data_IF_169317815652
#
_entry.id   IF_169317815652
#
_cell.length_a   1.000
_cell.length_b   1.000
_cell.length_c   1.000
_cell.angle_alpha   90.00
_cell.angle_beta   90.00
_cell.angle_gamma   90.00
#
_symmetry.space_group_name_H-M   'P 1'
#
loop_
_entity.id
_entity.type
_entity.pdbx_description
1 polymer ?
#
# COMPACT_ATOMS: atom_id res chain seq x y z
N UNK A 1 -6.94 -14.14 27.63
CA UNK A 1 -5.41 -13.14 27.73
C UNK A 1 -5.71 -11.99 26.56
N UNK A 2 -6.62 -11.22 26.63
CA UNK A 2 -6.50 -9.53 25.98
C UNK A 2 -5.06 -9.52 25.42
N UNK A 3 -4.86 -9.60 24.51
CA UNK A 3 -3.17 -8.87 23.77
C UNK A 3 -3.93 -7.05 24.05
N UNK A 4 -2.66 -6.42 24.77
CA UNK A 4 -2.61 -4.86 25.43
C UNK A 4 -2.38 -4.51 24.01
N UNK A 5 -3.78 -3.84 23.05
CA UNK A 5 -2.65 -3.04 21.78
C UNK A 5 -1.91 -2.06 21.65
N UNK A 6 -1.85 -1.46 23.17
CA UNK A 6 -0.48 -0.91 23.09
C UNK A 6 0.66 -1.56 23.47
N UNK A 7 0.93 -2.82 23.71
CA UNK A 7 1.87 -3.77 24.13
C UNK A 7 2.22 -3.82 22.41
N UNK A 8 1.29 -4.25 21.83
CA UNK A 8 1.06 -4.48 20.43
C UNK A 8 1.60 -3.85 19.00
N UNK A 9 1.26 -2.71 19.59
CA UNK A 9 1.90 -1.15 18.89
C UNK A 9 3.43 -1.01 19.30
N UNK A 10 3.69 -1.34 20.49
CA UNK A 10 5.20 -1.09 20.79
C UNK A 10 6.09 -2.08 20.30
N UNK A 11 5.65 -3.59 20.65
CA UNK A 11 6.30 -4.28 19.03
C UNK A 11 6.48 -3.79 18.16
N UNK A 12 5.25 -3.75 17.19
CA UNK A 12 5.57 -3.31 15.92
C UNK A 12 6.47 -2.14 15.43
N UNK A 13 6.44 -1.24 16.49
CA UNK A 13 7.61 -0.01 16.35
C UNK A 13 9.07 -0.95 16.51
N UNK A 14 8.90 -1.90 17.46
CA UNK A 14 10.57 -2.02 17.58
C UNK A 14 10.70 -3.75 16.51
N UNK A 15 9.83 -4.16 15.82
CA UNK A 15 9.93 -4.98 14.37
C UNK A 15 10.49 -3.76 13.35
N UNK A 16 9.20 -2.78 13.38
CA UNK A 16 9.56 -1.75 12.60
C UNK A 16 11.40 -1.16 12.05
N UNK A 17 11.62 -0.65 13.01
CA UNK A 17 13.08 -0.02 13.21
C UNK A 17 13.90 -1.30 13.03
N UNK A 18 14.06 -2.50 13.32
CA UNK A 18 14.47 -3.74 12.59
C UNK A 18 14.62 -3.76 11.61
N UNK A 19 13.33 -3.65 10.88
CA UNK A 19 13.31 -4.01 9.64
C UNK A 19 13.96 -2.66 8.69
N UNK A 20 13.97 -1.34 8.83
CA UNK A 20 14.95 -0.36 8.61
C UNK A 20 16.17 -0.52 8.63
N UNK A 21 16.53 -1.47 9.73
CA UNK A 21 18.13 -1.18 9.56
C UNK A 21 18.09 -2.24 8.77
N UNK A 22 17.52 -3.69 8.37
CA UNK A 22 17.82 -4.46 7.38
C UNK A 22 17.67 -3.64 5.87
N UNK A 23 16.65 -3.20 5.74
CA UNK A 23 16.55 -2.05 4.60
C UNK A 23 17.75 -1.38 4.06
N UNK A 24 17.98 -0.62 5.23
CA UNK A 24 19.26 -0.03 4.96
C UNK A 24 20.63 -0.49 4.36
N UNK A 25 21.06 -1.50 5.60
CA UNK A 25 21.96 -2.14 4.93
C UNK A 25 22.51 -2.62 3.39
N UNK A 26 20.82 -3.68 3.71
CA UNK A 26 20.53 -4.15 1.97
C UNK A 26 20.86 -3.20 0.92
N UNK A 27 20.47 -1.95 0.86
CA UNK A 27 20.81 -0.57 0.63
C UNK A 27 21.82 -0.19 0.13
N UNK A 28 22.90 -0.21 1.18
CA UNK A 28 24.38 0.53 1.09
C UNK A 28 24.64 -1.26 0.15
N UNK A 29 24.56 -2.23 0.03
CA UNK A 29 24.86 -3.29 -0.56
C UNK A 29 24.81 -3.16 -1.70
N UNK A 30 23.58 -2.96 -2.26
CA UNK A 30 23.03 -2.49 -3.53
C UNK A 30 24.04 -1.06 -4.72
N UNK A 31 25.09 -0.43 -3.33
CA UNK A 31 25.71 0.24 -4.17
C UNK A 31 27.09 0.05 -4.47
N UNK A 32 27.54 -1.46 -3.89
CA UNK A 32 29.03 -2.04 -4.87
C UNK A 32 28.62 -2.95 -5.57
N UNK A 33 27.20 -3.85 -4.81
CA UNK A 33 26.60 -5.12 -5.99
C UNK A 33 25.65 -4.80 -6.26
N UNK A 34 24.71 -3.81 -7.63
CA UNK A 34 23.68 -3.13 -7.81
C UNK A 34 22.89 -4.36 -8.41
N UNK A 35 23.04 -5.95 -8.82
CA UNK A 35 22.35 -6.99 -9.29
C UNK A 35 22.10 -8.15 -8.16
N UNK A 36 22.58 -7.60 -7.17
CA UNK A 36 22.22 -8.21 -5.94
C UNK A 36 20.65 -8.90 -5.41
N UNK A 37 19.99 -9.83 -5.99
CA UNK A 37 18.80 -10.33 -6.07
C UNK A 37 18.27 -10.45 -4.47
N UNK A 38 19.39 -10.80 -3.58
CA UNK A 38 19.19 -10.97 -2.33
C UNK A 38 18.94 -10.20 -1.36
N UNK A 39 19.58 -8.57 -2.08
CA UNK A 39 19.97 -7.89 -1.21
C UNK A 39 18.30 -7.13 -1.60
N UNK A 40 17.96 -7.00 -2.99
CA UNK A 40 17.01 -6.79 -3.44
C UNK A 40 15.19 -6.74 -3.02
N UNK A 41 15.22 -8.70 -2.80
CA UNK A 41 14.36 -9.33 -2.24
C UNK A 41 14.28 -8.49 -0.72
N UNK A 42 15.25 -8.52 -0.12
CA UNK A 42 15.36 -8.19 1.73
C UNK A 42 14.79 -6.65 1.58
N UNK A 43 15.25 -5.63 1.03
CA UNK A 43 14.47 -4.65 1.13
C UNK A 43 13.04 -4.41 1.05
N UNK A 44 12.43 -5.13 -0.55
CA UNK A 44 11.24 -5.57 -0.73
C UNK A 44 10.13 -6.37 0.69
N UNK A 45 10.74 -6.94 1.21
CA UNK A 45 10.23 -7.91 2.06
C UNK A 45 9.92 -7.06 3.40
N UNK A 46 11.45 -6.67 3.68
CA UNK A 46 11.19 -5.43 4.53
C UNK A 46 10.21 -4.38 4.25
N UNK A 47 10.30 -3.79 3.66
CA UNK A 47 9.24 -2.69 2.96
C UNK A 47 7.62 -3.00 3.22
N UNK A 48 7.33 -4.28 2.63
CA UNK A 48 5.95 -5.12 2.54
C UNK A 48 5.52 -5.41 4.29
N UNK A 49 6.43 -5.98 4.46
CA UNK A 49 6.06 -6.49 6.09
C UNK A 49 5.92 -5.12 7.06
N UNK A 50 6.71 -4.12 6.85
CA UNK A 50 5.91 -2.60 7.75
C UNK A 50 4.55 -2.17 7.09
N UNK A 51 4.31 -1.91 5.78
CA UNK A 51 2.75 -1.63 5.04
C UNK A 51 2.02 -2.75 6.05
N UNK A 52 2.38 -4.00 5.36
CA UNK A 52 1.22 -5.42 5.94
C UNK A 52 0.98 -4.95 7.99
N UNK A 53 2.24 -4.78 8.55
CA UNK A 53 2.00 -4.28 10.12
C UNK A 53 1.56 -2.96 10.35
N UNK A 54 2.16 -2.25 9.48
CA UNK A 54 1.06 -0.71 9.85
C UNK A 54 -0.41 -0.58 9.56
N UNK A 55 -0.62 -1.54 8.97
CA UNK A 55 -2.13 -1.72 8.18
C UNK A 55 -2.88 -2.46 9.22
N UNK A 56 -1.80 -3.36 9.98
CA UNK A 56 -2.84 -4.26 11.40
C UNK A 56 -3.63 -2.96 12.41
N UNK A 57 -2.42 -1.60 12.26
CA UNK A 57 -2.47 -0.84 13.69
C UNK A 57 -3.76 0.90 12.75
N UNK A 58 -4.17 0.47 11.99
CA UNK A 58 -4.31 1.72 10.94
C UNK A 58 -3.68 2.99 10.60
N UNK A 59 -2.12 3.05 10.45
CA UNK A 59 -1.27 3.82 10.60
C UNK A 59 -1.46 3.80 8.88
N UNK A 60 -2.06 4.76 8.15
CA UNK A 60 -2.81 5.15 7.19
C UNK A 60 -1.39 6.09 6.61
N UNK A 61 -0.72 6.83 7.54
CA UNK A 61 0.40 7.55 7.33
C UNK A 61 1.52 6.83 6.26
N UNK A 62 1.94 6.14 7.63
CA UNK A 62 2.57 4.91 7.19
C UNK A 62 2.51 3.56 5.95
N UNK A 63 1.67 3.33 5.98
CA UNK A 63 0.48 2.43 4.83
C UNK A 63 0.96 3.42 3.18
N UNK A 64 0.33 4.37 3.67
CA UNK A 64 0.34 5.00 2.04
C UNK A 64 1.21 5.58 1.39
N UNK A 65 2.44 5.53 2.17
CA UNK A 65 4.12 6.03 1.85
C UNK A 65 4.83 4.88 1.74
N UNK A 66 4.58 4.11 2.21
CA UNK A 66 5.48 2.56 2.12
C UNK A 66 4.54 1.90 1.00
N UNK A 67 3.33 2.30 0.39
CA UNK A 67 3.15 1.48 -0.95
C UNK A 67 3.80 2.31 -2.16
N UNK A 68 4.10 3.63 -1.85
CA UNK A 68 4.60 4.38 -2.73
C UNK A 68 5.99 3.80 -2.88
N UNK A 69 7.07 3.47 -2.19
CA UNK A 69 8.25 2.63 -2.11
C UNK A 69 8.17 1.29 -2.28
N UNK A 70 7.13 0.33 -1.98
CA UNK A 70 7.07 -0.85 -2.79
C UNK A 70 6.71 -0.45 -4.35
N UNK A 71 6.75 -0.10 -4.55
CA UNK A 71 5.66 0.27 -6.31
C UNK A 71 7.38 0.06 -7.07
N UNK A 72 8.12 1.04 -6.31
CA UNK A 72 9.10 1.01 -6.73
C UNK A 72 10.44 -0.02 -6.77
N UNK A 73 9.90 -0.29 -5.67
CA UNK A 73 10.90 -1.85 -5.39
C UNK A 73 10.47 -2.85 -6.28
N UNK A 74 9.24 -3.11 -6.21
CA UNK A 74 8.35 -4.03 -7.18
C UNK A 74 9.44 -4.16 -8.58
N UNK A 75 9.67 -2.94 -9.33
CA UNK A 75 9.79 -3.01 -10.64
C UNK A 75 11.33 -2.63 -10.63
N UNK A 76 11.85 -2.17 -9.28
CA UNK A 76 13.65 -2.70 -9.05
C UNK A 76 13.74 -3.99 -8.85
N UNK A 77 12.89 -5.50 -8.92
CA UNK A 77 12.66 -6.68 -8.25
C UNK A 77 12.75 -7.65 -9.91
N UNK A 78 11.40 -6.78 -10.69
CA UNK A 78 11.16 -7.49 -11.84
C UNK A 78 12.23 -6.78 -13.34
N UNK A 79 13.10 -6.12 -12.94
CA UNK A 79 14.06 -5.51 -13.69
C UNK A 79 13.94 -4.18 -14.71
N UNK A 80 12.95 -3.31 -14.19
CA UNK A 80 12.13 -2.40 -14.91
C UNK A 80 12.58 -1.10 -14.66
N UNK A 81 13.26 -1.15 -13.51
CA UNK A 81 13.88 -0.61 -12.79
C UNK A 81 15.64 -0.62 -12.77
N UNK A 82 16.27 -0.06 -13.21
CA UNK A 82 18.02 -0.70 -12.85
C UNK A 82 18.28 0.20 -11.49
N UNK A 83 18.52 -0.49 -10.69
CA UNK A 83 19.88 0.27 -9.23
C UNK A 83 20.88 1.31 -10.10
N UNK A 84 20.50 2.37 -9.66
CA UNK A 84 21.45 3.61 -9.48
C UNK A 84 22.21 4.21 -8.04
N UNK A 85 22.85 5.09 -7.88
CA UNK A 85 23.00 5.78 -6.76
C UNK A 85 22.32 6.71 -6.35
N UNK A 86 21.33 7.63 -7.49
CA UNK A 86 20.49 8.00 -7.23
C UNK A 86 19.20 7.48 -6.75
N UNK A 87 18.52 6.53 -7.13
CA UNK A 87 17.53 5.52 -6.64
C UNK A 87 18.08 5.24 -4.97
N UNK A 88 19.34 4.49 -5.24
CA UNK A 88 19.15 3.74 -3.84
C UNK A 88 19.27 5.57 -2.21
N UNK A 89 20.02 6.76 -2.93
CA UNK A 89 19.74 7.86 -2.14
C UNK A 89 18.42 8.37 -1.81
N UNK A 90 17.35 7.88 -2.71
CA UNK A 90 16.42 8.32 -2.26
C UNK A 90 15.40 7.13 -1.91
N UNK A 91 15.97 5.99 -1.58
CA UNK A 91 15.09 4.80 -0.74
C UNK A 91 15.98 4.85 0.19
N UNK A 92 17.44 5.32 0.55
CA UNK A 92 17.59 5.42 1.69
C UNK A 92 17.02 6.94 2.72
N UNK A 93 16.63 8.12 2.04
CA UNK A 93 15.60 9.09 2.43
C UNK A 93 14.25 8.62 2.65
N UNK A 94 13.59 7.91 1.85
CA UNK A 94 12.61 7.15 2.42
C UNK A 94 12.68 6.22 3.53
N UNK A 95 13.08 5.41 3.59
CA UNK A 95 13.19 4.79 4.79
C UNK A 95 13.34 5.48 6.24
N UNK A 96 14.34 6.75 6.43
CA UNK A 96 14.49 7.92 7.51
C UNK A 96 12.77 8.32 7.12
N UNK A 97 12.34 8.81 6.17
CA UNK A 97 10.87 9.34 6.40
C UNK A 97 10.09 8.55 6.97
N UNK A 98 9.91 6.85 6.49
CA UNK A 98 9.19 6.13 6.99
C UNK A 98 9.82 6.02 8.89
N UNK A 99 10.66 5.87 9.47
CA UNK A 99 11.00 5.86 10.40
C UNK A 99 10.39 7.27 10.97
N UNK A 100 10.20 8.76 10.94
CA UNK A 100 10.12 9.51 11.45
C UNK A 100 8.07 9.43 11.49
N UNK A 101 7.71 8.83 10.34
CA UNK A 101 6.06 8.71 10.33
C UNK A 101 5.95 7.74 11.61
N UNK A 102 6.92 6.35 12.13
CA UNK A 102 6.68 5.46 13.13
C UNK A 102 6.48 5.87 14.54
N UNK A 103 7.45 6.99 14.47
CA UNK A 103 8.22 7.64 15.71
C UNK A 103 7.18 8.66 15.93
N UNK A 104 6.80 9.08 14.92
CA UNK A 104 5.24 10.00 15.39
C UNK A 104 3.92 9.74 16.20
N UNK A 105 4.03 8.08 15.23
CA UNK A 105 2.35 7.34 15.60
C UNK A 105 2.89 6.94 17.52
N UNK A 106 4.15 6.55 17.67
CA UNK A 106 4.71 5.78 18.88
C UNK A 106 4.20 7.29 19.90
N UNK A 107 4.26 8.47 19.66
CA UNK A 107 4.04 9.67 20.40
C UNK A 107 3.06 9.92 20.87
N UNK A 108 1.66 9.34 19.99
CA UNK A 108 0.25 9.47 20.55
C UNK A 108 -0.10 10.71 20.65
N UNK A 109 0.36 11.58 19.83
CA UNK A 109 -0.50 12.93 19.61
C UNK A 109 0.45 13.97 18.90
N UNK A 110 1.45 13.66 18.24
CA UNK A 110 2.76 14.58 17.65
C UNK A 110 1.55 14.55 16.27
N UNK A 111 1.46 15.82 15.55
CA UNK A 111 1.66 15.97 14.06
C UNK A 111 2.84 15.64 13.58
N UNK A 112 3.04 15.21 11.89
CA UNK A 112 3.82 15.73 11.02
C UNK A 112 4.09 17.21 11.18
N UNK A 113 5.50 17.46 11.63
CA UNK A 113 5.51 18.44 11.31
C UNK A 113 5.95 19.42 9.83
N UNK A 114 5.63 20.67 9.39
CA UNK A 114 5.15 20.97 8.07
C UNK A 114 6.64 20.55 7.42
N UNK A 115 7.97 20.75 7.98
CA UNK A 115 8.83 20.29 7.03
C UNK A 115 9.17 18.76 6.79
N UNK A 116 8.39 17.61 7.25
CA UNK A 116 8.11 16.56 7.28
C UNK A 116 7.58 16.89 6.09
N UNK A 117 6.05 16.83 5.87
CA UNK A 117 4.77 16.69 4.33
C UNK A 117 5.72 17.41 3.32
N UNK A 118 6.22 18.18 3.45
CA UNK A 118 7.17 18.91 2.38
C UNK A 118 8.25 17.86 1.68
N UNK A 119 9.13 17.12 2.77
CA UNK A 119 9.99 16.31 2.25
C UNK A 119 9.01 14.79 1.84
N UNK A 120 7.96 14.36 2.27
CA UNK A 120 7.35 13.82 1.74
C UNK A 120 6.73 14.04 0.30
N UNK A 121 6.66 15.27 0.07
CA UNK A 121 6.00 15.41 -1.10
C UNK A 121 7.44 15.13 -2.05
N UNK A 122 8.61 15.95 -1.85
CA UNK A 122 9.85 15.73 -2.62
C UNK A 122 10.03 14.15 -2.82
N UNK A 123 10.47 13.44 -1.40
CA UNK A 123 10.02 12.01 -2.07
C UNK A 123 9.29 11.18 -2.91
N UNK A 124 7.75 11.51 -2.99
CA UNK A 124 7.13 11.42 -3.68
C UNK A 124 6.82 11.65 -5.38
N UNK A 125 7.46 12.88 -5.41
CA UNK A 125 8.23 13.70 -6.73
C UNK A 125 9.42 12.50 -7.52
N UNK A 126 10.61 12.67 -6.74
CA UNK A 126 11.28 11.81 -6.88
C UNK A 126 11.06 10.58 -7.09
N UNK A 127 10.31 9.66 -6.44
CA UNK A 127 9.66 8.01 -7.02
C UNK A 127 8.92 7.93 -8.02
N UNK A 128 7.99 9.00 -8.14
CA UNK A 128 7.69 9.06 -9.97
C UNK A 128 7.83 8.82 -10.75
N UNK A 129 9.45 9.50 -10.86
CA UNK A 129 10.17 9.20 -12.07
C UNK A 129 10.63 7.82 -12.35
N UNK A 130 10.60 7.25 -11.18
CA UNK A 130 10.72 5.63 -11.41
C UNK A 130 9.39 4.91 -11.64
N UNK A 131 8.50 5.50 -11.56
CA UNK A 131 7.29 4.71 -11.58
C UNK A 131 6.73 4.81 -13.14
N UNK A 132 7.32 6.33 -13.86
CA UNK A 132 6.53 6.60 -14.92
C UNK A 132 7.53 5.67 -16.18
N UNK A 133 8.64 5.40 -15.88
CA UNK A 133 9.14 4.78 -17.15
C UNK A 133 8.53 3.30 -17.11
N UNK A 134 7.49 3.24 -18.28
CA UNK A 134 7.11 2.50 -19.09
C UNK A 134 6.56 3.56 -20.52
N UNK A 135 6.81 3.73 -21.16
CA UNK A 135 6.13 4.00 -22.63
C UNK A 135 7.28 3.20 -23.69
N UNK A 136 7.60 2.66 -24.09
CA UNK A 136 8.08 2.06 -25.83
C UNK A 136 6.96 1.44 -26.24
N UNK A 137 6.57 1.34 -27.61
CA UNK A 137 5.58 0.58 -27.75
C UNK A 137 6.20 -0.46 -28.46
N UNK A 138 6.12 -1.51 -28.40
CA UNK A 138 6.47 -3.02 -29.08
C UNK A 138 5.86 -4.17 -28.49
N UNK A 139 4.63 -4.32 -29.76
CA UNK A 139 4.71 -4.72 -30.46
C UNK A 139 4.50 -6.64 -30.25
N UNK A 140 3.99 -7.31 -29.80
CA UNK A 140 3.48 -8.15 -30.38
C UNK A 140 4.81 -9.75 -30.11
N UNK A 141 4.14 -10.73 -29.30
CA UNK A 141 4.10 -12.29 -29.36
C UNK A 141 3.54 -12.80 -28.58
N UNK A 142 2.05 -13.04 -28.82
CA UNK A 142 1.57 -14.36 -29.13
C UNK A 142 1.94 -15.31 -27.81
N UNK A 143 0.67 -15.35 -26.90
CA UNK A 143 0.61 -16.96 -27.10
C UNK A 143 -0.70 -17.58 -27.46
N UNK A 144 -1.25 -17.81 -28.09
CA UNK A 144 -2.54 -18.48 -29.23
C UNK A 144 -2.58 -19.76 -28.06
N UNK A 145 -4.32 -20.02 -27.77
CA UNK A 145 -4.36 -21.04 -27.97
C UNK A 145 -6.76 -21.11 -28.33
N UNK A 146 -6.78 -21.55 -28.95
CA UNK A 146 -7.86 -21.32 -29.80
C UNK A 146 -8.71 -21.82 -29.02
N UNK A 147 -10.23 -21.15 -28.98
CA UNK A 147 -11.40 -21.77 -28.87
C UNK A 147 -12.00 -20.79 -29.77
N UNK A 148 -12.84 -21.44 -30.63
CA UNK A 148 -13.51 -21.26 -32.06
C UNK A 148 -14.86 -20.36 -31.62
N UNK A 149 -15.20 -19.21 -32.67
CA UNK A 149 -16.25 -18.93 -33.11
C UNK A 149 -17.56 -19.00 -32.63
N UNK A 150 -17.86 -17.55 -32.34
CA UNK A 150 -19.76 -16.81 -32.55
C UNK A 150 -19.31 -15.49 -33.10
N UNK A 151 -20.10 -15.45 -34.13
CA UNK A 151 -19.87 -13.89 -34.76
C UNK A 151 -21.47 -13.18 -34.32
N UNK A 152 -21.13 -11.83 -33.20
CA UNK A 152 -21.35 -10.63 -33.50
C UNK A 152 -21.66 -10.29 -32.17
N UNK A 153 -20.95 -9.31 -31.24
CA UNK A 153 -21.67 -8.37 -31.11
C UNK A 153 -20.49 -7.36 -31.08
N UNK A 154 -21.15 -5.97 -31.04
CA UNK A 154 -20.51 -4.62 -30.35
C UNK A 154 -19.67 -4.89 -29.59
N UNK A 155 -18.30 -4.18 -29.13
CA UNK A 155 -17.85 -4.59 -27.57
C UNK A 155 -18.98 -4.66 -26.74
N UNK A 156 -19.40 -5.39 -26.00
CA UNK A 156 -19.98 -5.32 -24.54
C UNK A 156 -19.13 -4.91 -24.10
N UNK A 157 -19.78 -3.98 -23.02
CA UNK A 157 -18.97 -2.50 -22.01
C UNK A 157 -19.29 -4.42 -20.69
N UNK A 158 -17.53 -4.31 -20.58
CA UNK A 158 -17.27 -5.04 -19.36
C UNK A 158 -17.68 -4.35 -18.57
N UNK A 159 -18.80 -5.11 -17.45
CA UNK A 159 -19.41 -4.47 -16.70
C UNK A 159 -18.59 -4.86 -15.23
N UNK A 160 -17.87 -4.32 -14.59
CA UNK A 160 -17.71 -5.79 -12.75
C UNK A 160 -18.72 -5.53 -11.82
N UNK A 161 -18.89 -6.52 -11.29
CA UNK A 161 -19.59 -6.48 -9.96
C UNK A 161 -18.34 -6.65 -8.80
N UNK A 162 -18.49 -5.73 -8.30
CA UNK A 162 -17.84 -6.02 -6.83
C UNK A 162 -18.68 -6.12 -5.13
N UNK A 163 -18.18 -7.06 -4.78
CA UNK A 163 -19.30 -7.40 -3.61
C UNK A 163 -17.69 -7.19 -2.32
N UNK A 164 -17.94 -6.51 -1.45
CA UNK A 164 -17.58 -5.69 -0.43
C UNK A 164 -18.84 -5.76 1.12
N UNK A 165 -17.74 -6.34 1.59
CA UNK A 165 -18.57 -6.16 3.19
C UNK A 165 -17.64 -5.54 4.57
N UNK A 166 -17.56 -5.20 5.23
CA UNK A 166 -16.57 -4.69 6.33
C UNK A 166 -17.06 -5.06 7.55
N UNK A 167 -15.86 -5.25 8.11
CA UNK A 167 -15.93 -6.11 9.58
C UNK A 167 -16.85 -4.91 10.62
N UNK A 168 -17.57 -5.63 11.62
CA UNK A 168 -18.41 -4.67 13.01
C UNK A 168 -17.28 -3.82 13.17
N UNK A 169 -16.41 -3.62 13.65
CA UNK A 169 -15.07 -3.19 14.21
C UNK A 169 -14.56 -2.08 13.16
N UNK A 170 -15.04 -1.61 11.85
CA UNK A 170 -14.54 -0.94 11.23
C UNK A 170 -14.52 0.17 11.21
N UNK A 171 -15.26 0.99 11.69
CA UNK A 171 -15.77 2.74 12.40
C UNK A 171 -14.85 2.62 13.96
N UNK A 172 -15.05 1.52 14.69
CA UNK A 172 -13.99 1.50 15.88
C UNK A 172 -12.39 1.80 15.48
N UNK A 173 -11.77 1.00 14.64
CA UNK A 173 -10.77 1.05 13.91
C UNK A 173 -10.46 2.62 13.16
N UNK A 174 -11.36 3.42 12.82
CA UNK A 174 -10.97 4.37 12.10
C UNK A 174 -10.55 4.51 10.63
N UNK A 175 -11.50 3.30 10.56
CA UNK A 175 -11.86 3.24 8.96
C UNK A 175 -12.82 3.86 8.64
N UNK A 176 -13.17 4.41 7.26
CA UNK A 176 -14.39 4.84 6.42
C UNK A 176 -14.28 3.80 5.00
N UNK A 177 -15.77 3.29 5.81
CA UNK A 177 -15.99 2.64 4.13
C UNK A 177 -16.12 3.41 2.74
N UNK A 178 -16.62 4.62 3.02
CA UNK A 178 -16.90 5.15 1.80
C UNK A 178 -15.60 5.77 0.94
N UNK A 179 -14.52 5.43 1.82
CA UNK A 179 -13.21 5.89 1.15
C UNK A 179 -13.01 4.69 -0.05
N UNK A 180 -13.12 3.52 -0.13
CA UNK A 180 -13.60 2.59 -1.34
C UNK A 180 -14.19 2.62 -2.06
N UNK A 181 -15.33 3.56 -2.22
CA UNK A 181 -16.60 3.84 -3.22
C UNK A 181 -15.68 4.96 -3.90
N UNK A 182 -15.59 6.07 -3.07
CA UNK A 182 -14.09 7.09 -3.56
C UNK A 182 -12.80 6.48 -4.66
N UNK A 183 -12.07 5.28 -3.60
CA UNK A 183 -11.44 4.87 -5.13
C UNK A 183 -11.81 4.05 -6.21
N UNK A 184 -12.94 3.38 -6.04
CA UNK A 184 -13.15 2.75 -7.17
C UNK A 184 -13.48 3.75 -8.10
N UNK A 185 -14.15 5.17 -8.16
CA UNK A 185 -14.94 6.22 -9.09
C UNK A 185 -13.17 6.63 -9.67
N UNK A 186 -12.07 6.35 -8.68
CA UNK A 186 -10.73 6.60 -9.49
C UNK A 186 -10.55 5.68 -10.85
N UNK A 187 -10.70 4.33 -10.92
CA UNK A 187 -10.54 3.49 -11.57
C UNK A 187 -11.41 3.49 -12.58
N UNK A 188 -12.54 3.84 -12.36
CA UNK A 188 -13.86 3.72 -13.51
C UNK A 188 -15.59 4.58 -13.04
N UNK A 189 -16.14 4.21 -13.87
CA UNK A 189 -17.40 4.53 -13.74
C UNK A 189 -18.54 3.78 -12.81
N UNK A 190 -18.49 3.85 -11.69
CA UNK A 190 -19.51 3.16 -11.29
C UNK A 190 -20.76 3.24 -11.27
N UNK A 191 -21.96 2.86 -11.91
CA UNK A 191 -22.91 2.52 -12.62
C UNK A 191 -24.20 2.20 -11.62
N UNK A 192 -23.56 1.22 -10.79
CA UNK A 192 -24.70 1.20 -9.28
C UNK A 192 -24.91 0.86 -8.28
N UNK A 193 -24.80 0.94 -7.20
CA UNK A 193 -24.19 0.99 -5.72
C UNK A 193 -25.55 0.14 -5.07
N UNK A 194 -25.56 -1.03 -4.34
CA UNK A 194 -26.47 -1.73 -3.77
C UNK A 194 -25.67 -1.65 -1.66
N UNK A 195 -26.54 -1.19 -1.54
CA UNK A 195 -26.12 -1.16 0.21
C UNK A 195 -26.85 -2.72 0.91
N UNK A 196 -26.10 -3.92 1.48
CA UNK A 196 -26.98 -4.86 2.28
C UNK A 196 -26.92 -4.36 3.65
N UNK A 197 -28.43 -4.54 3.97
CA UNK A 197 -28.39 -4.38 5.57
C UNK A 197 -28.97 -5.48 5.81
N UNK A 198 -28.67 -6.87 5.59
CA UNK A 198 -28.62 -8.26 6.45
C UNK A 198 -28.48 -8.28 7.62
N UNK A 199 -27.03 -8.04 7.85
CA UNK A 199 -26.57 -7.54 8.62
C UNK A 199 -27.10 -7.23 9.68
N UNK A 200 -27.94 -5.91 9.81
CA UNK A 200 -27.92 -4.64 10.97
C UNK A 200 -29.49 -6.10 11.72
N UNK A 201 -28.38 -5.98 13.25
CA UNK A 201 -29.15 -6.54 14.76
C UNK A 201 -30.66 -5.82 14.70
N UNK A 202 -30.91 -6.55 15.82
CA UNK A 202 -32.74 -5.78 16.43
C UNK A 202 -32.11 -4.55 16.96
N UNK A 203 -33.19 -3.61 17.12
CA UNK A 203 -33.01 -2.25 17.72
C UNK A 203 -31.74 -2.47 19.51
N UNK A 204 -32.05 -3.19 20.00
CA UNK A 204 -32.13 -3.72 21.49
C UNK A 204 -30.62 -4.29 21.92
N UNK A 205 -30.04 -4.81 20.38
CA UNK A 205 -28.76 -5.19 20.30
C UNK A 205 -28.07 -4.08 19.33
N UNK A 206 -28.50 -2.96 18.77
CA UNK A 206 -28.14 -2.53 17.88
C UNK A 206 -26.91 -1.23 18.26
N UNK A 207 -25.51 -1.45 17.75
CA UNK A 207 -24.38 -0.84 18.69
C UNK A 207 -24.04 0.86 17.65
N UNK A 208 -24.26 1.76 17.16
CA UNK A 208 -24.19 2.67 16.48
C UNK A 208 -22.22 2.69 16.56
N UNK A 209 -21.72 2.49 16.95
CA UNK A 209 -20.17 2.19 16.98
C UNK A 209 -19.90 1.42 15.76
N UNK A 210 -20.98 0.41 15.71
CA UNK A 210 -20.44 -0.69 14.55
C UNK A 210 -20.99 -0.48 13.87
N UNK A 211 -20.27 -1.23 12.20
CA UNK A 211 -20.78 -1.40 11.10
C UNK A 211 -21.49 -2.69 10.12
N UNK A 212 -22.58 -2.42 9.87
CA UNK A 212 -23.98 -3.84 9.91
C UNK A 212 -23.78 -3.31 8.03
N UNK A 213 -23.24 -2.62 7.66
CA UNK A 213 -23.22 -2.26 6.11
C UNK A 213 -22.56 -3.00 5.43
N UNK A 214 -22.76 -3.61 3.85
CA UNK A 214 -22.50 -3.89 3.07
C UNK A 214 -23.12 -4.20 2.09
#
# INVERSE_FOLDING_TARGET
>A
MSINLDQALQTFIVEAHELLQVMEQSLLQLETEPADQDAIGAIFRAAHTIKGSAGLFGLNPVVSFTHIVEDVLDRLRDGSVAVDSRLIAVLLKCGDHMLELINVVASRGETLQPAALEREAALREALSTYQASHHTPDTGAQHTEAGAADRANAPAEVLWHISLRFGVDVFRNGMDPLSFLRYLETLGQITQVTTLTDSIPALDSWDPESCYLG
#
